data_IF_015338150582
#
_entry.id   IF_015338150582
#
_cell.length_a   1.000
_cell.length_b   1.000
_cell.length_c   1.000
_cell.angle_alpha   90.00
_cell.angle_beta   90.00
_cell.angle_gamma   90.00
#
_symmetry.space_group_name_H-M   'P 1'
#
loop_
_entity.id
_entity.type
_entity.pdbx_description
1 polymer ?
#
# COMPACT_ATOMS: atom_id res chain seq x y z
N UNK A 1 13.60 -62.32 -38.14
CA UNK A 1 12.53 -62.39 -37.03
C UNK A 1 12.94 -61.58 -36.35
N UNK A 2 13.85 -60.45 -36.58
CA UNK A 2 13.55 -59.10 -35.19
C UNK A 2 13.62 -57.61 -35.57
N UNK A 3 12.37 -57.80 -36.75
CA UNK A 3 11.76 -56.38 -36.97
C UNK A 3 10.57 -55.91 -37.15
N UNK A 4 9.56 -56.60 -35.92
CA UNK A 4 8.34 -56.18 -35.77
C UNK A 4 8.16 -55.63 -34.47
N UNK A 5 9.02 -56.32 -33.85
CA UNK A 5 8.58 -55.68 -32.18
C UNK A 5 8.95 -53.88 -31.35
N UNK A 6 9.47 -53.49 -32.60
CA UNK A 6 9.43 -51.68 -32.64
C UNK A 6 8.49 -51.22 -33.10
N UNK A 7 7.64 -51.75 -33.88
CA UNK A 7 6.66 -50.56 -34.47
C UNK A 7 5.54 -50.72 -33.31
N UNK A 8 5.59 -51.26 -32.59
CA UNK A 8 4.49 -51.23 -31.82
C UNK A 8 4.77 -50.37 -30.42
N UNK A 9 5.96 -49.81 -30.47
CA UNK A 9 6.30 -48.58 -29.02
C UNK A 9 6.03 -47.34 -29.46
N UNK A 10 6.52 -46.85 -30.94
CA UNK A 10 6.29 -45.22 -31.29
C UNK A 10 4.66 -44.65 -31.43
N UNK A 11 3.51 -45.84 -31.45
CA UNK A 11 2.69 -45.48 -31.02
C UNK A 11 2.43 -44.93 -29.69
N UNK A 12 2.41 -45.19 -28.71
CA UNK A 12 2.82 -44.97 -27.24
C UNK A 12 3.29 -43.74 -26.90
N UNK A 13 4.29 -43.48 -27.53
CA UNK A 13 5.26 -42.94 -27.49
C UNK A 13 5.02 -41.17 -27.98
N UNK A 14 4.18 -41.52 -29.08
CA UNK A 14 3.31 -40.55 -29.82
C UNK A 14 2.15 -39.83 -29.21
N UNK A 15 1.29 -40.39 -28.25
CA UNK A 15 0.35 -40.71 -27.37
C UNK A 15 1.02 -39.91 -26.44
N UNK A 16 2.20 -40.47 -26.10
CA UNK A 16 2.58 -39.73 -24.67
C UNK A 16 3.06 -37.72 -25.05
N UNK A 17 3.35 -38.08 -26.41
CA UNK A 17 3.98 -36.75 -26.46
C UNK A 17 2.48 -35.53 -27.02
N UNK A 18 1.48 -36.09 -27.61
CA UNK A 18 0.54 -35.42 -27.25
C UNK A 18 -0.43 -34.77 -26.22
N UNK A 19 -0.59 -35.74 -25.19
CA UNK A 19 -0.47 -35.75 -24.13
C UNK A 19 -0.07 -34.89 -23.34
N UNK A 20 1.33 -34.90 -23.13
CA UNK A 20 2.54 -33.84 -22.73
C UNK A 20 2.10 -32.48 -23.27
N UNK A 21 1.87 -32.37 -24.54
CA UNK A 21 1.86 -31.32 -25.27
C UNK A 21 0.40 -30.19 -25.21
N UNK A 22 -0.63 -31.15 -25.11
CA UNK A 22 -2.12 -30.33 -24.19
C UNK A 22 -1.60 -30.23 -23.24
N UNK A 23 -0.98 -30.62 -22.23
CA UNK A 23 -0.86 -30.21 -20.66
C UNK A 23 -0.08 -29.10 -20.80
N UNK A 24 0.89 -29.35 -21.17
CA UNK A 24 1.85 -27.88 -21.52
C UNK A 24 0.94 -26.87 -22.06
N UNK A 25 0.32 -27.06 -23.49
CA UNK A 25 -0.87 -25.62 -23.73
C UNK A 25 -1.96 -25.41 -22.61
N UNK A 26 -2.39 -26.60 -22.11
CA UNK A 26 -3.22 -26.04 -20.76
C UNK A 26 -2.71 -25.43 -19.58
N UNK A 27 -1.39 -25.55 -19.23
CA UNK A 27 -0.50 -24.87 -18.32
C UNK A 27 -0.02 -23.67 -18.59
N UNK A 28 -0.09 -23.34 -20.03
CA UNK A 28 0.34 -21.79 -20.43
C UNK A 28 -1.04 -21.35 -20.33
N UNK A 29 -2.30 -21.44 -20.81
CA UNK A 29 -3.26 -20.83 -20.92
C UNK A 29 -3.93 -20.35 -19.57
N UNK A 30 -3.32 -21.61 -18.91
CA UNK A 30 -3.85 -21.24 -16.98
C UNK A 30 -2.87 -20.10 -16.71
N UNK A 31 -1.82 -20.43 -17.01
CA UNK A 31 -0.69 -19.04 -16.48
C UNK A 31 -1.04 -18.18 -17.28
N UNK A 32 -1.34 -17.67 -18.26
CA UNK A 32 -1.53 -16.41 -19.27
C UNK A 32 -3.14 -16.12 -18.32
N UNK A 33 -3.84 -16.96 -18.12
CA UNK A 33 -5.17 -16.23 -17.10
C UNK A 33 -4.98 -15.86 -16.27
N UNK A 34 -4.24 -16.64 -15.44
CA UNK A 34 -3.42 -16.03 -13.83
C UNK A 34 -2.34 -14.55 -13.99
N UNK A 35 -1.74 -14.64 -15.38
CA UNK A 35 -0.93 -13.69 -15.39
C UNK A 35 -2.07 -12.04 -15.58
N UNK A 36 -2.78 -12.54 -16.59
CA UNK A 36 -4.13 -10.93 -16.62
C UNK A 36 -4.51 -10.84 -15.59
N UNK A 37 -5.04 -12.16 -14.44
CA UNK A 37 -5.80 -11.90 -13.27
C UNK A 37 -4.71 -11.13 -12.01
N UNK A 38 -3.75 -11.67 -12.00
CA UNK A 38 -2.64 -10.70 -11.31
C UNK A 38 -2.02 -9.56 -11.88
N UNK A 39 -2.06 -9.57 -13.39
CA UNK A 39 -1.58 -8.06 -13.87
C UNK A 39 -2.51 -6.96 -13.20
N UNK A 40 -3.64 -7.39 -13.07
CA UNK A 40 -4.88 -6.56 -12.57
C UNK A 40 -4.60 -6.12 -11.26
N UNK A 41 -4.10 -6.80 -10.58
CA UNK A 41 -3.65 -7.15 -8.87
C UNK A 41 -2.42 -6.29 -8.97
N UNK A 42 -1.72 -6.35 -9.88
CA UNK A 42 -0.07 -5.77 -9.99
C UNK A 42 0.02 -4.31 -10.23
N UNK A 43 -1.38 -3.68 -11.07
CA UNK A 43 -1.80 -2.24 -11.66
C UNK A 43 -2.68 -1.55 -10.71
N UNK A 44 -3.46 -1.94 -9.57
CA UNK A 44 -4.27 -1.49 -8.19
C UNK A 44 -3.03 -1.73 -7.08
N UNK A 45 -2.06 -2.33 -7.00
CA UNK A 45 -1.12 -2.41 -5.82
C UNK A 45 0.23 -1.23 -6.17
N UNK A 46 0.12 -1.24 -7.31
CA UNK A 46 1.61 -0.25 -7.70
C UNK A 46 0.74 1.07 -7.65
N UNK A 47 -0.46 1.33 -7.90
CA UNK A 47 -1.24 2.81 -7.77
C UNK A 47 -1.15 3.22 -6.74
N UNK A 48 -1.68 2.25 -5.23
CA UNK A 48 -1.50 2.58 -4.25
C UNK A 48 -0.10 2.99 -3.91
N UNK A 49 0.81 2.21 -4.12
CA UNK A 49 2.44 2.29 -3.87
C UNK A 49 2.69 3.86 -4.09
N UNK A 50 2.32 4.49 -5.39
CA UNK A 50 2.57 5.46 -6.12
C UNK A 50 1.56 6.62 -5.33
N UNK A 51 0.03 6.54 -4.91
CA UNK A 51 -0.02 7.51 -3.72
C UNK A 51 0.59 7.16 -2.36
N UNK A 52 1.20 6.54 -1.79
CA UNK A 52 1.97 6.30 -1.01
C UNK A 52 3.17 7.38 -0.79
N UNK A 53 3.65 7.03 -1.91
CA UNK A 53 5.14 7.82 -2.19
C UNK A 53 4.61 9.20 -2.54
N UNK A 54 3.55 9.09 -2.99
CA UNK A 54 3.28 11.37 -3.74
C UNK A 54 3.03 11.62 -1.74
N UNK A 55 1.84 11.41 -1.25
CA UNK A 55 1.80 11.30 0.36
C UNK A 55 3.37 11.93 0.88
N UNK A 56 3.87 10.80 0.77
CA UNK A 56 5.20 10.73 1.87
C UNK A 56 6.06 12.05 1.06
N UNK A 57 5.89 12.10 -0.19
CA UNK A 57 7.19 13.34 -0.57
C UNK A 57 6.05 14.64 -0.41
N UNK A 58 4.89 14.91 -0.48
CA UNK A 58 3.93 16.44 -0.33
C UNK A 58 3.30 16.40 0.81
N UNK A 59 3.96 15.45 2.70
CA UNK A 59 3.54 15.81 3.78
C UNK A 59 3.32 17.06 4.33
N UNK A 60 4.16 18.09 4.07
CA UNK A 60 4.09 19.69 4.31
C UNK A 60 2.98 20.75 3.52
N UNK A 61 2.95 19.67 2.79
CA UNK A 61 1.41 20.37 1.63
C UNK A 61 0.13 19.95 2.06
N UNK A 62 -1.23 20.99 1.89
CA UNK A 62 -2.46 20.99 2.00
C UNK A 62 -2.28 19.53 1.39
N UNK A 63 -2.82 17.92 1.99
CA UNK A 63 -3.44 16.72 1.23
C UNK A 63 -4.72 17.03 1.52
N UNK A 64 -5.47 16.66 0.85
CA UNK A 64 -6.92 16.31 0.93
C UNK A 64 -7.21 15.01 -0.13
N UNK A 65 -8.16 14.46 0.28
CA UNK A 65 -8.77 13.38 -0.17
C UNK A 65 -9.05 13.05 -1.51
N UNK A 66 -9.58 14.93 -2.05
CA UNK A 66 -10.37 15.59 -2.85
C UNK A 66 -8.90 15.59 -4.07
N UNK A 67 -8.22 16.43 -3.68
CA UNK A 67 -6.31 16.63 -4.28
C UNK A 67 -6.18 14.75 -4.57
N UNK A 68 -6.37 14.42 -4.10
CA UNK A 68 -5.40 13.18 -4.28
C UNK A 68 -6.52 12.39 -5.42
N UNK A 69 -7.62 12.69 -4.99
CA UNK A 69 -8.37 11.92 -6.17
C UNK A 69 -8.45 12.05 -7.51
N UNK A 70 -8.08 13.59 -7.40
CA UNK A 70 -8.00 14.38 -8.70
C UNK A 70 -7.06 13.59 -9.37
N UNK A 71 -5.37 13.91 -8.67
CA UNK A 71 -4.07 13.57 -9.12
C UNK A 71 -4.23 12.44 -9.39
N UNK A 72 -5.17 10.95 -8.93
CA UNK A 72 -4.28 10.07 -9.42
C UNK A 72 -6.17 9.41 -10.12
N UNK A 73 -6.71 10.39 -10.82
CA UNK A 73 -7.64 10.68 -11.75
C UNK A 73 -8.90 9.07 -11.27
N UNK A 74 -9.09 9.09 -9.78
CA UNK A 74 -9.74 8.67 -9.18
C UNK A 74 -10.83 9.00 -8.23
N UNK A 75 -11.92 7.96 -8.46
CA UNK A 75 -13.26 8.53 -6.98
C UNK A 75 -13.07 8.76 -6.25
N UNK A 76 -13.30 9.40 -4.97
CA UNK A 76 -12.97 9.50 -3.84
C UNK A 76 -13.22 8.00 -3.24
N UNK A 77 -14.01 7.57 -3.43
CA UNK A 77 -14.98 6.19 -2.82
C UNK A 77 -13.76 5.40 -3.37
N UNK A 78 -13.08 5.36 -4.33
CA UNK A 78 -12.68 4.10 -5.22
C UNK A 78 -10.65 4.31 -4.16
N UNK A 79 -10.62 5.87 -4.41
CA UNK A 79 -9.35 5.78 -3.54
C UNK A 79 -9.44 5.19 -2.31
N UNK A 80 -10.48 5.36 -1.50
CA UNK A 80 -10.62 5.23 -0.28
C UNK A 80 -10.52 4.05 0.22
N UNK A 81 -11.39 3.07 -0.77
CA UNK A 81 -11.73 1.71 -1.04
C UNK A 81 -9.98 0.42 -0.94
N UNK A 82 -9.46 1.26 -1.91
CA UNK A 82 -8.20 0.73 -2.94
C UNK A 82 -6.93 0.96 -1.59
N UNK A 83 -6.83 1.98 -0.92
CA UNK A 83 -5.84 2.30 -0.10
C UNK A 83 -6.49 2.01 1.55
N UNK A 84 -7.47 1.92 2.34
CA UNK A 84 -7.74 0.67 2.96
C UNK A 84 -7.47 -0.46 2.82
N UNK A 85 -7.63 -1.11 1.81
CA UNK A 85 -7.45 -2.88 1.58
C UNK A 85 -6.20 -2.87 1.67
N UNK A 86 -5.29 -2.00 0.76
CA UNK A 86 -4.00 -2.34 0.57
C UNK A 86 -3.03 -1.97 2.12
N UNK A 87 -3.48 -0.58 2.96
CA UNK A 87 -3.13 -0.53 4.24
C UNK A 87 -3.58 -0.72 5.33
N UNK A 88 -4.75 -0.76 5.20
CA UNK A 88 -5.23 -1.16 6.75
C UNK A 88 -6.49 0.14 7.54
N UNK A 89 -5.40 1.08 7.39
CA UNK A 89 -6.69 2.79 7.56
C UNK A 89 -6.60 3.18 6.31
N UNK A 90 -7.36 4.40 6.70
CA UNK A 90 -7.46 5.67 5.84
C UNK A 90 -6.60 6.42 5.57
N UNK A 91 -6.79 7.07 4.44
CA UNK A 91 -5.46 8.06 3.42
C UNK A 91 -5.56 8.94 4.78
N UNK A 92 -6.50 10.08 5.53
CA UNK A 92 -6.64 11.09 6.47
C UNK A 92 -5.24 10.83 7.59
N UNK A 93 -6.36 9.17 7.87
CA UNK A 93 -5.12 8.91 9.55
C UNK A 93 -3.99 8.54 9.25
N UNK A 94 -3.70 8.11 7.96
CA UNK A 94 -1.89 7.79 7.37
C UNK A 94 -1.48 9.03 7.21
N UNK A 95 -2.11 10.33 6.64
CA UNK A 95 -1.12 11.04 6.54
C UNK A 95 -0.73 11.95 8.10
N UNK A 96 -2.07 11.67 8.94
CA UNK A 96 -1.88 12.07 10.33
C UNK A 96 -0.75 11.26 10.78
N UNK A 97 -0.76 10.19 10.96
CA UNK A 97 0.93 9.71 11.88
C UNK A 97 1.68 9.70 10.92
N UNK A 98 1.86 10.11 9.96
CA UNK A 98 3.19 10.10 9.22
C UNK A 98 3.76 11.85 9.52
N UNK A 99 2.58 12.86 9.69
CA UNK A 99 2.85 14.17 10.10
C UNK A 99 3.39 14.18 11.51
N UNK A 100 2.79 13.38 12.33
CA UNK A 100 3.43 12.96 13.78
C UNK A 100 4.44 12.63 14.25
N UNK A 101 4.97 11.73 13.47
CA UNK A 101 6.17 11.24 13.21
C UNK A 101 7.49 12.21 13.04
N UNK A 102 7.27 12.85 11.72
CA UNK A 102 7.77 14.25 11.88
C UNK A 102 7.90 15.14 13.05
N UNK A 103 6.35 15.95 13.78
CA UNK A 103 6.62 16.08 14.62
C UNK A 103 7.36 16.07 15.86
N UNK A 104 7.24 14.49 16.27
CA UNK A 104 8.10 13.86 17.17
C UNK A 104 9.71 13.79 17.15
N UNK A 105 10.27 13.43 15.71
CA UNK A 105 11.45 13.79 15.68
C UNK A 105 12.14 15.25 15.30
N UNK A 106 11.10 16.17 15.11
CA UNK A 106 11.49 18.11 15.04
C UNK A 106 11.78 18.34 16.72
N UNK A 107 10.27 17.51 17.65
CA UNK A 107 10.53 18.19 19.03
C UNK A 107 11.66 17.24 19.67
N UNK A 108 12.44 15.97 19.90
CA UNK A 108 13.17 15.58 19.44
C UNK A 108 14.62 16.56 19.69
N UNK A 109 15.09 16.80 18.32
CA UNK A 109 15.79 17.58 18.26
C UNK A 109 15.50 19.42 18.84
N UNK A 110 14.91 19.51 19.75
CA UNK A 110 14.96 20.74 20.49
C UNK A 110 13.66 21.93 19.58
N UNK A 111 13.66 21.32 18.38
CA UNK A 111 12.45 22.44 17.70
C UNK A 111 11.06 22.64 18.10
N UNK A 112 10.87 23.69 18.68
CA UNK A 112 9.45 24.48 19.20
C UNK A 112 8.19 23.55 18.74
N UNK A 113 6.93 23.25 19.25
CA UNK A 113 6.44 22.56 19.06
C UNK A 113 5.35 23.11 17.84
N UNK A 114 5.15 24.48 17.81
CA UNK A 114 4.40 24.95 16.58
C UNK A 114 5.01 25.25 15.29
N UNK A 115 6.38 25.16 15.20
CA UNK A 115 7.43 25.30 14.14
C UNK A 115 7.70 23.96 13.68
N UNK A 116 7.87 23.08 14.69
CA UNK A 116 7.72 21.58 14.47
C UNK A 116 6.26 20.80 13.53
N UNK A 117 5.20 21.60 14.24
CA UNK A 117 3.62 21.56 13.46
C UNK A 117 3.57 22.00 12.10
N UNK A 118 4.22 23.17 12.60
CA UNK A 118 3.97 24.00 10.74
C UNK A 118 4.75 23.02 9.54
N UNK A 119 5.72 22.34 9.83
CA UNK A 119 6.64 21.87 8.99
C UNK A 119 6.58 20.42 8.82
N UNK A 120 5.41 20.00 9.71
CA UNK A 120 4.85 18.79 8.98
C UNK A 120 3.64 18.87 8.57
N UNK A 121 3.30 20.11 8.07
CA UNK A 121 2.06 20.23 7.28
C UNK A 121 0.89 20.73 8.22
N UNK A 122 0.94 20.79 8.92
CA UNK A 122 -0.91 21.47 9.89
C UNK A 122 -1.00 22.52 9.51
N UNK A 123 -2.10 23.05 9.46
CA UNK A 123 -2.90 24.35 8.76
C UNK A 123 -2.99 24.97 10.02
N UNK A 124 -3.22 24.27 11.33
CA UNK A 124 -3.11 25.37 12.65
C UNK A 124 -2.86 24.51 13.98
N UNK A 125 -2.10 25.25 14.58
CA UNK A 125 -2.18 24.74 16.02
C UNK A 125 -2.93 23.77 16.55
N UNK A 126 -3.99 24.46 16.70
CA UNK A 126 -4.91 23.67 17.35
C UNK A 126 -5.36 22.69 17.32
N UNK A 127 -5.95 21.97 15.97
CA UNK A 127 -5.95 21.10 15.51
C UNK A 127 -4.84 19.91 16.15
N UNK A 128 -3.45 20.48 15.30
CA UNK A 128 -2.45 19.73 15.67
C UNK A 128 -2.18 19.48 17.11
N UNK A 129 -2.76 20.21 18.04
CA UNK A 129 -2.55 20.31 19.71
C UNK A 129 -3.32 18.88 20.27
N UNK A 130 -5.45 18.50 19.65
CA UNK A 130 -5.81 17.91 19.89
C UNK A 130 -5.58 16.62 19.74
N UNK A 131 -5.10 16.61 17.87
CA UNK A 131 -4.60 15.34 17.33
C UNK A 131 -3.33 14.51 18.05
N UNK A 132 -2.69 15.23 18.61
CA UNK A 132 -0.85 15.03 18.93
C UNK A 132 -1.59 14.76 20.58
N UNK A 133 -2.52 15.19 21.36
CA UNK A 133 -2.99 14.90 22.78
C UNK A 133 -3.71 13.38 22.45
N UNK A 134 -4.62 13.46 21.83
CA UNK A 134 -5.14 12.33 21.37
C UNK A 134 -4.38 11.32 20.96
N UNK A 135 -3.42 11.12 20.44
CA UNK A 135 -2.70 9.83 19.57
C UNK A 135 -1.21 9.52 21.20
N UNK A 136 -1.12 10.53 21.82
CA UNK A 136 0.00 10.54 22.76
C UNK A 136 -0.26 10.96 24.23
N UNK A 137 -1.53 10.97 24.70
CA UNK A 137 -1.96 10.98 26.07
C UNK A 137 -1.19 12.52 26.78
N UNK A 138 -0.44 13.27 26.16
CA UNK A 138 0.06 13.65 27.09
C UNK A 138 0.04 15.40 25.64
N UNK A 139 1.05 16.55 25.87
CA UNK A 139 1.14 18.13 25.72
C UNK A 139 2.40 17.65 24.63
N UNK A 140 2.34 18.50 23.55
CA UNK A 140 3.75 18.58 22.58
C UNK A 140 4.69 19.14 23.67
N UNK A 141 4.91 19.67 24.45
CA UNK A 141 6.10 20.10 25.09
C UNK A 141 6.43 18.94 26.65
N UNK A 142 5.79 18.41 26.50
CA UNK A 142 6.16 17.05 27.40
C UNK A 142 7.08 16.53 27.06
N UNK A 143 8.07 16.40 27.46
CA UNK A 143 9.25 15.70 27.37
C UNK A 143 9.46 14.01 27.73
N UNK A 144 8.31 14.02 28.11
CA UNK A 144 8.22 12.28 28.92
C UNK A 144 7.17 11.38 27.68
N UNK A 145 6.97 12.23 25.87
CA UNK A 145 5.78 11.48 25.76
C UNK A 145 6.29 10.38 25.06
N UNK A 146 5.53 9.07 24.96
CA UNK A 146 5.84 8.09 24.35
C UNK A 146 6.04 8.29 23.34
N UNK A 147 6.80 6.40 22.83
CA UNK A 147 6.72 6.17 21.72
C UNK A 147 6.63 6.65 20.53
N UNK A 148 6.06 6.38 19.26
CA UNK A 148 4.85 6.41 18.53
C UNK A 148 3.97 5.49 18.74
N UNK A 149 2.88 5.15 18.73
CA UNK A 149 1.67 4.25 18.94
C UNK A 149 1.83 3.41 17.27
N UNK A 150 1.98 1.96 17.96
CA UNK A 150 1.86 1.18 16.36
C UNK A 150 0.35 1.49 15.70
N UNK A 151 0.74 1.49 14.50
CA UNK A 151 -0.29 1.65 12.94
C UNK A 151 -1.72 0.53 13.11
N UNK A 152 -2.02 0.69 14.25
CA UNK A 152 -3.24 -0.03 14.53
C UNK A 152 -3.82 -0.15 13.47
N UNK A 153 -4.02 -1.06 12.41
CA UNK A 153 -5.62 -1.65 11.51
C UNK A 153 -6.88 -1.38 12.07
N UNK A 154 -7.25 -1.21 13.52
CA UNK A 154 -8.35 -1.48 14.09
C UNK A 154 -9.12 -0.13 14.64
N UNK A 155 -8.23 0.29 15.59
CA UNK A 155 -8.24 0.61 16.73
C UNK A 155 -8.23 2.26 17.00
N UNK A 156 -9.31 3.08 16.39
CA UNK A 156 -9.34 4.39 16.87
C UNK A 156 -10.89 5.04 16.15
N UNK A 157 -11.51 4.67 16.50
CA UNK A 157 -13.26 5.34 16.39
C UNK A 157 -13.29 6.85 17.41
#
# INVERSE_FOLDING_TARGET
FHSLEECGNYGKDLQDIAIRARVLSLLTKIFAIYREASGTSRGKEGQVQEIIRYINQNLSAPLSLEGLAQTFYMSKNHLTAVFKRATGTTVARYILYKRMAIVRKELSMGVPAAEAASRAGFGDYSSFFRAYKKMFGCAPSDKSAPGMPEMDKGSMV
#
